data_IF_219963272134
#
_entry.id   IF_219963272134
#
_cell.length_a   1.000
_cell.length_b   1.000
_cell.length_c   1.000
_cell.angle_alpha   90.00
_cell.angle_beta   90.00
_cell.angle_gamma   90.00
#
_symmetry.space_group_name_H-M   'P 1'
#
loop_
_entity.id
_entity.type
_entity.pdbx_description
1 polymer ?
#
# COMPACT_ATOMS: atom_id res chain seq x y z
N UNK A 1 -15.26 -13.06 10.65
CA UNK A 1 -14.40 -13.04 11.73
C UNK A 1 -14.09 -11.90 12.07
N UNK A 2 -13.74 -11.99 14.09
CA UNK A 2 -13.75 -10.78 14.73
C UNK A 2 -12.68 -10.18 14.20
N UNK A 3 -12.41 -8.68 13.83
CA UNK A 3 -10.80 -8.30 13.51
C UNK A 3 -10.73 -7.23 14.54
N UNK A 4 -9.22 -6.78 14.79
CA UNK A 4 -9.01 -5.72 15.85
C UNK A 4 -8.19 -4.71 15.22
N UNK A 5 -8.91 -3.51 15.33
CA UNK A 5 -8.39 -2.23 14.64
C UNK A 5 -7.16 -1.36 15.62
N UNK A 6 -5.57 -1.53 15.54
CA UNK A 6 -5.17 -0.82 16.32
C UNK A 6 -4.99 0.35 15.42
N UNK A 7 -4.48 1.76 16.52
CA UNK A 7 -4.23 2.54 16.59
C UNK A 7 -3.14 2.79 17.40
N UNK A 8 -1.47 3.57 16.91
CA UNK A 8 -0.10 3.72 16.89
C UNK A 8 0.32 2.30 17.91
N UNK A 9 -0.58 1.01 17.84
CA UNK A 9 -0.16 -0.46 18.41
C UNK A 9 -1.00 -0.19 19.68
N UNK A 10 -2.06 0.61 19.85
CA UNK A 10 -3.26 0.29 20.26
C UNK A 10 -3.94 -0.58 20.30
N UNK A 11 -4.63 -1.41 20.90
CA UNK A 11 -6.10 -2.21 20.43
C UNK A 11 -6.99 -1.18 20.72
N UNK A 12 -7.96 -0.77 19.72
CA UNK A 12 -8.83 0.72 19.88
C UNK A 12 -10.31 -0.76 20.02
N UNK A 13 -10.85 -1.07 19.33
CA UNK A 13 -12.02 -2.08 19.22
C UNK A 13 -11.65 -3.44 18.77
N UNK A 14 -12.57 -4.49 18.46
CA UNK A 14 -13.03 -5.27 18.28
C UNK A 14 -13.67 -5.18 17.69
N UNK A 15 -14.31 -5.97 16.13
CA UNK A 15 -15.28 -5.53 15.10
C UNK A 15 -15.43 -6.60 14.55
N UNK A 16 -16.81 -6.74 14.04
CA UNK A 16 -17.14 -7.90 13.11
C UNK A 16 -17.40 -6.95 12.00
N UNK A 17 -16.10 -7.53 11.35
CA UNK A 17 -16.55 -7.15 9.87
C UNK A 17 -17.32 -7.56 8.76
N UNK A 18 -17.91 -6.72 8.51
CA UNK A 18 -18.80 -7.64 7.59
C UNK A 18 -19.34 -6.64 6.29
N UNK A 19 -18.26 -7.21 5.60
CA UNK A 19 -17.51 -6.61 3.88
C UNK A 19 -17.47 -7.40 3.14
N UNK A 20 -17.12 -7.23 2.25
CA UNK A 20 -16.88 -7.89 0.63
C UNK A 20 -15.29 -6.96 0.52
N UNK A 21 -14.30 -7.86 1.04
CA UNK A 21 -12.93 -7.71 0.36
C UNK A 21 -12.64 -7.98 -1.14
N UNK A 22 -12.57 -7.51 -1.33
CA UNK A 22 -11.94 -7.64 -2.90
C UNK A 22 -10.52 -6.86 -3.30
N UNK A 23 -9.03 -7.83 -2.82
CA UNK A 23 -8.39 -7.87 -2.84
C UNK A 23 -8.08 -8.23 -5.03
N UNK A 24 -7.34 -6.86 -5.46
CA UNK A 24 -7.19 -7.49 -6.71
C UNK A 24 -5.99 -7.31 -6.93
N UNK A 25 -5.35 -8.00 -7.74
CA UNK A 25 -3.71 -8.51 -8.20
C UNK A 25 -3.00 -7.04 -8.84
N UNK A 26 -1.77 -6.62 -8.75
CA UNK A 26 -1.87 -4.89 -9.21
C UNK A 26 -2.86 -3.86 -9.18
N UNK A 27 -3.54 -4.11 -8.37
CA UNK A 27 -4.81 -2.86 -8.35
C UNK A 27 -4.63 -2.35 -7.02
N UNK A 28 -5.32 -1.15 -6.81
CA UNK A 28 -5.84 -0.72 -5.62
C UNK A 28 -6.56 -1.60 -4.79
N UNK A 29 -5.71 -1.85 -3.68
CA UNK A 29 -5.93 -3.22 -2.60
C UNK A 29 -7.44 -2.32 -1.69
N UNK A 30 -8.47 -1.63 -2.45
CA UNK A 30 -9.77 -0.99 -1.72
C UNK A 30 -10.30 -2.07 -1.28
N UNK A 31 -10.41 -2.84 -0.06
CA UNK A 31 -11.47 -3.14 0.50
C UNK A 31 -12.32 -1.96 1.28
N UNK A 32 -13.77 -1.88 0.33
CA UNK A 32 -14.79 -1.20 1.30
C UNK A 32 -15.25 -2.08 2.37
N UNK A 33 -15.54 -2.11 3.68
CA UNK A 33 -15.96 -2.90 4.42
C UNK A 33 -17.06 -2.06 5.27
N UNK A 34 -17.81 -2.54 5.38
CA UNK A 34 -19.19 -2.25 6.66
C UNK A 34 -19.04 -2.86 7.94
N UNK A 35 -19.07 -2.51 9.02
CA UNK A 35 -18.63 -3.21 10.25
C UNK A 35 -20.22 -2.11 11.63
N UNK A 36 -19.75 -3.31 12.32
CA UNK A 36 -21.43 -2.63 13.64
C UNK A 36 -20.27 -2.83 15.02
N UNK A 37 -20.54 -1.80 15.25
CA UNK A 37 -19.97 -1.44 17.08
C UNK A 37 -20.82 -1.06 17.65
N UNK A 38 -20.47 -1.89 19.01
CA UNK A 38 -21.52 -1.86 20.56
C UNK A 38 -21.61 -0.47 21.08
N UNK A 39 -20.38 0.29 20.98
CA UNK A 39 -19.81 1.92 21.66
C UNK A 39 -19.50 2.78 20.18
N UNK A 40 -19.88 4.12 20.40
CA UNK A 40 -19.32 4.79 19.71
C UNK A 40 -17.53 5.20 19.42
N UNK A 41 -16.95 5.07 18.80
CA UNK A 41 -15.50 5.02 18.61
C UNK A 41 -15.25 5.97 17.58
N UNK A 42 -14.74 7.19 17.71
CA UNK A 42 -13.98 8.00 16.98
C UNK A 42 -12.95 7.28 15.90
N UNK A 43 -12.99 6.68 15.06
CA UNK A 43 -11.95 6.51 13.97
C UNK A 43 -11.43 7.56 13.17
N UNK A 44 -10.00 7.53 12.21
CA UNK A 44 -9.63 8.51 11.82
C UNK A 44 -8.87 7.81 10.83
N UNK A 45 -8.31 8.58 9.82
CA UNK A 45 -6.96 7.94 8.74
C UNK A 45 -5.97 7.72 9.29
N UNK A 46 -5.14 6.76 9.21
CA UNK A 46 -4.67 5.95 9.58
C UNK A 46 -4.67 4.53 10.52
N UNK A 47 -5.88 4.49 11.14
CA UNK A 47 -6.26 3.56 11.93
C UNK A 47 -5.97 2.34 11.03
N UNK A 48 -5.88 1.02 11.88
CA UNK A 48 -5.23 -0.25 10.50
C UNK A 48 -5.30 -1.24 11.60
N UNK A 49 -6.33 -2.46 10.57
CA UNK A 49 -6.13 -3.86 10.85
C UNK A 49 -5.15 -4.48 10.40
N UNK A 50 -5.01 -5.64 11.27
CA UNK A 50 -4.26 -6.70 10.43
C UNK A 50 -4.78 -8.11 10.19
N UNK A 51 -4.64 -8.39 9.04
CA UNK A 51 -5.51 -9.56 8.17
C UNK A 51 -4.29 -10.64 7.29
N UNK A 52 -4.24 -11.86 8.07
CA UNK A 52 -3.73 -12.66 7.70
C UNK A 52 -2.28 -11.88 7.21
N UNK A 53 -1.76 -11.00 8.28
CA UNK A 53 -0.54 -10.73 8.65
C UNK A 53 -0.11 -9.18 7.71
N UNK A 54 -1.38 -9.15 6.58
CA UNK A 54 -1.30 -8.04 5.80
C UNK A 54 -1.56 -6.82 6.86
N UNK A 55 -0.95 -5.50 6.60
CA UNK A 55 -1.60 -4.31 7.33
C UNK A 55 -2.42 -3.47 6.62
N UNK A 56 -3.82 -3.48 6.77
CA UNK A 56 -4.80 -2.78 5.97
C UNK A 56 -5.04 -1.50 6.86
N UNK A 57 -4.59 -0.50 6.48
CA UNK A 57 -4.63 1.32 7.15
C UNK A 57 -5.92 1.71 6.41
N UNK A 58 -6.83 2.62 7.23
CA UNK A 58 -8.07 3.03 6.50
C UNK A 58 -7.41 4.58 5.87
N UNK A 59 -7.94 4.34 4.76
CA UNK A 59 -7.83 5.54 3.61
C UNK A 59 -7.78 7.25 4.00
N UNK A 60 -9.48 7.21 4.88
CA UNK A 60 -9.52 8.58 4.79
C UNK A 60 -10.79 7.95 6.29
N UNK A 61 -11.52 9.31 6.90
CA UNK A 61 -12.63 9.12 8.15
C UNK A 61 -13.97 8.23 7.51
N UNK A 62 -14.21 6.94 8.20
CA UNK A 62 -14.81 6.72 8.05
C UNK A 62 -16.37 6.90 8.15
N UNK A 63 -17.55 6.79 7.56
CA UNK A 63 -18.74 7.20 8.03
C UNK A 63 -19.39 6.27 9.31
N UNK A 64 -20.13 7.11 9.98
CA UNK A 64 -20.75 6.71 11.19
C UNK A 64 -21.99 6.33 10.50
N UNK A 65 -23.03 5.45 10.58
CA UNK A 65 -24.23 6.01 10.97
C UNK A 65 -24.30 5.66 12.53
N UNK A 66 -25.50 5.72 13.38
CA UNK A 66 -26.25 5.60 14.50
C UNK A 66 -27.71 4.81 14.05
N UNK A 67 -27.49 3.43 14.25
CA UNK A 67 -28.41 2.16 13.45
C UNK A 67 -29.67 2.17 14.54
N UNK A 68 -28.83 2.01 16.28
CA UNK A 68 -29.51 2.11 17.45
C UNK A 68 -29.15 2.31 18.60
N UNK A 69 -30.07 2.27 19.87
CA UNK A 69 -29.19 2.82 20.99
C UNK A 69 -27.95 2.28 21.52
N UNK A 70 -27.63 1.43 21.31
CA UNK A 70 -25.97 0.26 21.38
C UNK A 70 -25.43 0.12 20.19
N UNK A 71 -25.66 0.61 19.01
CA UNK A 71 -24.91 -0.37 17.79
C UNK A 71 -25.13 1.07 16.73
N UNK A 72 -23.48 0.90 16.45
CA UNK A 72 -23.09 2.08 15.34
C UNK A 72 -22.59 1.34 14.00
N UNK A 73 -22.69 1.97 13.08
CA UNK A 73 -22.54 1.28 11.73
C UNK A 73 -21.68 1.62 11.39
N UNK A 74 -20.26 1.49 10.93
CA UNK A 74 -19.43 1.96 10.04
C UNK A 74 -18.81 1.65 8.97
N UNK A 75 -18.94 2.39 7.76
CA UNK A 75 -18.64 2.20 6.43
C UNK A 75 -17.06 2.97 5.88
N UNK A 76 -16.33 2.57 5.58
CA UNK A 76 -14.92 3.13 5.40
C UNK A 76 -13.79 2.10 4.48
N UNK A 77 -13.03 2.43 3.83
CA UNK A 77 -12.66 1.90 2.89
C UNK A 77 -11.05 1.93 3.45
N UNK A 78 -10.14 0.36 3.49
CA UNK A 78 -8.90 -0.19 4.13
C UNK A 78 -8.27 -0.50 2.89
N UNK A 79 -7.52 0.21 2.76
CA UNK A 79 -6.76 0.03 1.84
C UNK A 79 -4.95 -0.51 2.25
N UNK A 80 -3.79 -1.74 1.81
CA UNK A 80 -3.35 -1.80 2.34
C UNK A 80 -1.89 -0.95 2.80
N UNK A 81 -1.21 -0.94 3.10
CA UNK A 81 0.01 -0.01 3.87
C UNK A 81 0.87 -0.21 2.85
N UNK A 82 0.91 -1.28 2.19
CA UNK A 82 2.07 -1.60 1.55
C UNK A 82 1.86 -1.05 -0.26
N UNK A 83 0.81 -0.15 -0.55
CA UNK A 83 0.91 0.38 -1.35
C UNK A 83 0.33 1.60 -1.19
N UNK A 84 0.07 2.25 0.06
CA UNK A 84 0.31 3.38 -0.14
C UNK A 84 1.67 4.14 0.50
N UNK A 85 2.76 3.10 1.24
CA UNK A 85 3.69 3.78 1.46
C UNK A 85 4.42 3.67 0.08
N UNK A 86 4.06 2.96 -0.88
CA UNK A 86 4.89 3.15 -2.18
C UNK A 86 3.89 4.06 -3.32
N UNK A 87 2.87 4.91 -3.55
CA UNK A 87 2.29 5.91 -3.88
C UNK A 87 3.27 7.10 -3.30
N UNK A 88 3.21 7.10 -1.69
CA UNK A 88 3.65 8.38 -1.18
C UNK A 88 5.59 8.14 -1.51
N UNK A 89 6.18 7.30 -1.96
CA UNK A 89 7.93 7.24 -1.94
C UNK A 89 8.12 7.47 -3.60
N UNK A 90 8.49 8.80 -3.95
CA UNK A 90 9.34 8.60 -5.30
C UNK A 90 10.15 8.34 -5.99
N UNK A 91 10.02 7.60 -6.90
CA UNK A 91 11.31 7.08 -7.29
C UNK A 91 12.68 7.64 -8.05
N UNK A 92 13.52 7.56 -6.99
CA UNK A 92 14.87 8.23 -6.95
C UNK A 92 15.70 7.44 -7.98
N UNK A 93 17.01 8.09 -8.89
CA UNK A 93 18.34 7.30 -9.10
C UNK A 93 19.29 7.80 -8.29
N UNK A 94 20.61 7.40 -8.31
CA UNK A 94 21.45 7.60 -7.48
C UNK A 94 22.08 9.04 -8.17
N UNK A 95 22.52 9.70 -7.37
CA UNK A 95 23.48 10.75 -8.25
C UNK A 95 24.97 10.71 -7.62
N UNK A 96 25.90 12.05 -7.99
CA UNK A 96 27.11 11.82 -7.99
C UNK A 96 27.72 11.50 -6.83
N UNK A 97 26.36 11.69 -5.80
CA UNK A 97 27.25 11.20 -4.05
C UNK A 97 26.48 10.20 -3.29
N UNK A 98 25.92 9.30 -4.38
CA UNK A 98 25.28 7.97 -4.21
C UNK A 98 24.38 8.14 -3.38
N UNK A 99 23.30 9.20 -3.07
CA UNK A 99 22.31 9.68 -2.71
C UNK A 99 21.05 9.50 -3.63
N UNK A 100 19.70 8.85 -3.64
CA UNK A 100 18.55 8.79 -3.96
C UNK A 100 17.86 10.27 -3.88
N UNK A 101 18.17 10.71 -5.29
CA UNK A 101 17.69 12.59 -5.43
C UNK A 101 17.79 12.66 -6.94
N UNK A 102 18.13 11.50 -7.62
CA UNK A 102 17.53 12.46 -9.04
C UNK A 102 16.69 11.60 -9.87
N UNK A 103 15.61 12.67 -9.95
CA UNK A 103 13.92 12.00 -10.05
C UNK A 103 13.51 12.56 -11.74
N UNK A 104 14.50 12.98 -12.79
CA UNK A 104 14.41 12.49 -13.76
C UNK A 104 15.47 11.56 -14.39
N UNK A 105 15.01 10.12 -14.90
CA UNK A 105 16.57 9.83 -15.78
C UNK A 105 16.05 8.48 -16.68
N UNK A 106 16.85 7.83 -17.10
CA UNK A 106 16.81 6.95 -18.32
C UNK A 106 17.89 5.92 -17.28
N UNK A 107 16.70 4.56 -17.70
CA UNK A 107 17.65 3.35 -16.79
C UNK A 107 17.67 2.36 -18.09
N UNK A 108 18.67 1.54 -18.26
CA UNK A 108 18.79 0.50 -19.00
C UNK A 108 19.17 -0.75 -18.11
N UNK A 109 18.29 -1.40 -17.73
CA UNK A 109 18.47 -3.09 -17.21
C UNK A 109 17.21 -3.78 -17.30
N UNK A 110 18.17 -5.43 -16.76
CA UNK A 110 16.85 -6.07 -17.02
C UNK A 110 16.30 -5.53 -15.78
N UNK A 111 14.75 -6.49 -15.46
CA UNK A 111 13.84 -6.49 -14.56
C UNK A 111 14.22 -6.18 -13.04
N UNK A 112 15.41 -7.28 -12.42
CA UNK A 112 15.59 -7.39 -11.51
C UNK A 112 16.62 -5.84 -10.85
N UNK A 113 17.22 -5.14 -12.10
CA UNK A 113 17.81 -4.18 -11.75
C UNK A 113 16.51 -2.85 -11.55
N UNK A 114 16.10 -2.66 -11.91
CA UNK A 114 14.89 -1.68 -11.56
C UNK A 114 14.37 -2.52 -10.63
N UNK A 115 13.79 -3.21 -9.91
CA UNK A 115 13.30 -4.12 -8.61
C UNK A 115 14.41 -3.76 -7.44
N UNK A 116 15.27 -3.50 -8.01
CA UNK A 116 15.95 -3.52 -6.67
C UNK A 116 16.48 -2.06 -6.59
N UNK A 117 16.34 -1.12 -7.36
CA UNK A 117 16.28 0.27 -7.25
C UNK A 117 14.89 0.67 -6.36
N UNK A 118 14.13 0.11 -6.70
CA UNK A 118 12.71 0.22 -6.33
C UNK A 118 12.52 -0.46 -4.77
N UNK A 119 13.20 -1.51 -4.58
CA UNK A 119 13.18 -1.24 -3.01
C UNK A 119 14.02 -0.93 -2.25
N UNK A 120 15.30 0.08 -2.88
CA UNK A 120 15.91 0.57 -2.49
C UNK A 120 15.15 1.90 -2.08
N UNK A 121 14.25 2.66 -3.18
CA UNK A 121 13.35 3.75 -2.72
C UNK A 121 12.65 3.37 -1.87
N UNK A 122 11.64 2.31 -1.64
CA UNK A 122 10.47 1.74 -1.06
C UNK A 122 11.13 1.86 0.72
N UNK A 123 12.25 1.12 0.82
CA UNK A 123 12.89 0.87 2.04
C UNK A 123 13.41 2.33 3.26
N UNK A 124 13.26 3.22 1.72
CA UNK A 124 14.03 4.72 2.40
C UNK A 124 12.83 5.34 3.38
N UNK A 125 11.50 4.97 2.70
CA UNK A 125 10.16 5.82 3.58
C UNK A 125 9.75 4.58 4.54
N UNK A 126 9.96 3.37 4.31
CA UNK A 126 9.13 2.50 4.99
C UNK A 126 10.43 0.98 5.08
N UNK A 127 10.78 0.84 5.82
CA UNK A 127 11.58 -0.56 5.99
C UNK A 127 11.24 -1.46 6.32
N UNK A 128 11.40 -2.78 5.56
CA UNK A 128 10.98 -3.97 5.26
C UNK A 128 10.45 -4.29 4.08
N UNK A 129 10.60 -4.07 3.13
CA UNK A 129 10.70 -4.88 1.34
C UNK A 129 11.44 -5.34 1.05
N UNK A 130 11.36 -6.44 0.42
CA UNK A 130 12.18 -7.43 -0.14
C UNK A 130 11.73 -8.06 -1.72
N UNK A 131 12.75 -8.29 -2.18
CA UNK A 131 12.84 -8.95 -3.45
C UNK A 131 12.02 -9.97 -3.35
N UNK A 132 10.92 -10.86 -3.70
CA UNK A 132 10.63 -11.71 -4.23
C UNK A 132 11.31 -12.76 -5.69
N UNK A 133 10.62 -13.48 -5.93
CA UNK A 133 10.98 -13.91 -6.99
C UNK A 133 10.75 -13.49 -8.27
N UNK A 134 11.79 -13.15 -9.14
CA UNK A 134 11.96 -12.39 -9.88
C UNK A 134 12.35 -13.41 -11.80
N UNK A 135 10.95 -12.96 -12.10
CA UNK A 135 11.36 -13.82 -14.01
C UNK A 135 12.42 -13.22 -14.57
N UNK A 136 13.01 -14.23 -15.54
CA UNK A 136 14.49 -13.79 -16.00
C UNK A 136 13.48 -12.54 -17.29
N UNK A 137 14.00 -11.27 -17.77
CA UNK A 137 13.54 -10.96 -19.00
C UNK A 137 14.61 -9.95 -19.26
N UNK A 138 14.51 -9.25 -20.76
CA UNK A 138 15.78 -8.99 -21.32
C UNK A 138 15.64 -7.49 -20.96
N UNK A 139 16.91 -6.93 -21.21
CA UNK A 139 17.14 -5.48 -21.05
C UNK A 139 16.57 -4.56 -21.86
N UNK A 140 16.00 -3.82 -21.25
CA UNK A 140 15.18 -2.58 -21.42
C UNK A 140 15.49 -1.49 -21.09
N UNK A 141 15.14 -0.22 -21.83
CA UNK A 141 15.52 1.25 -21.47
C UNK A 141 14.56 2.03 -20.88
N UNK A 142 14.03 2.30 -20.08
CA UNK A 142 12.62 3.20 -19.85
C UNK A 142 13.40 4.53 -18.95
N UNK A 143 12.34 5.78 -19.08
CA UNK A 143 12.59 6.62 -18.94
C UNK A 143 11.75 7.15 -17.65
N UNK A 144 11.95 7.50 -16.61
CA UNK A 144 11.24 7.98 -15.33
C UNK A 144 11.16 9.60 -15.06
N UNK A 145 10.33 9.85 -14.73
CA UNK A 145 10.26 11.67 -14.36
C UNK A 145 9.58 11.65 -12.97
N UNK A 146 9.58 13.11 -12.48
CA UNK A 146 9.17 13.52 -10.97
C UNK A 146 8.06 13.10 -10.66
N UNK A 147 6.78 12.72 -11.80
CA UNK A 147 5.29 12.42 -11.40
C UNK A 147 5.36 10.56 -10.90
N UNK A 148 7.14 10.02 -11.31
CA UNK A 148 7.00 8.50 -10.96
C UNK A 148 7.29 7.95 -9.84
N UNK A 149 6.19 7.67 -9.11
CA UNK A 149 5.98 7.06 -7.44
C UNK A 149 6.73 5.88 -7.65
N UNK A 150 7.14 5.06 -6.99
CA UNK A 150 6.65 3.70 -6.82
C UNK A 150 6.13 2.94 -7.05
N UNK A 151 4.79 3.25 -6.85
CA UNK A 151 3.47 2.58 -7.23
C UNK A 151 3.26 2.59 -8.79
N UNK A 152 3.99 3.63 -9.13
CA UNK A 152 3.68 3.58 -10.86
C UNK A 152 4.94 3.00 -11.85
N UNK A 153 5.67 3.11 -10.73
CA UNK A 153 6.88 2.13 -11.35
C UNK A 153 6.61 0.87 -11.80
N UNK A 154 6.15 -0.08 -10.13
CA UNK A 154 6.00 -0.98 -10.14
C UNK A 154 4.67 -1.46 -11.24
N UNK A 155 4.03 -0.54 -11.41
CA UNK A 155 2.70 -1.03 -12.45
C UNK A 155 3.33 -0.96 -14.07
N UNK A 156 4.08 -0.48 -13.79
CA UNK A 156 4.84 -0.21 -15.61
C UNK A 156 6.28 -0.95 -15.71
N UNK A 157 6.29 -1.94 -14.99
CA UNK A 157 7.44 -2.69 -14.76
C UNK A 157 6.47 -4.01 -15.37
N UNK A 158 5.61 -4.48 -14.49
CA UNK A 158 4.87 -5.10 -14.54
C UNK A 158 3.66 -5.26 -16.03
N UNK A 159 3.57 -4.82 -16.47
CA UNK A 159 2.99 -4.26 -18.09
C UNK A 159 3.92 -4.70 -19.06
N UNK A 160 5.36 -3.80 -18.73
CA UNK A 160 6.44 -3.97 -20.03
C UNK A 160 6.99 -5.41 -19.66
N UNK A 161 7.10 -6.01 -18.78
CA UNK A 161 7.72 -7.41 -18.21
C UNK A 161 6.59 -8.26 -18.51
N UNK A 162 5.16 -8.36 -18.62
CA UNK A 162 3.88 -9.07 -18.40
C UNK A 162 4.15 -9.93 -17.35
N UNK A 163 4.33 -9.20 -16.27
CA UNK A 163 4.41 -10.29 -14.90
C UNK A 163 3.39 -9.57 -13.86
N UNK A 164 3.22 -10.05 -12.87
CA UNK A 164 2.18 -9.64 -12.05
C UNK A 164 2.96 -9.71 -10.35
N UNK A 165 2.50 -8.55 -9.64
CA UNK A 165 2.87 -8.68 -8.35
C UNK A 165 1.72 -7.90 -6.86
#
# INVERSE_FOLDING_TARGET
MIHQIYRARAVLAEVHLTGSWKTRVMGEDLAQSTWVMSSFVEMQKGDYILKNGLKYVLSGRPSSKETSIRNYEYTGTFEAEDAYSLIDTQYFMYDQDNQLTVSEFNLTGKPGTFLDLLIKNANRTLPGWSLGKIDDGDAVTLSFSDDDNCRTVLTKLAEQFKTEF
#
